data_IF_443421620660
#
_entry.id   IF_443421620660
#
_cell.length_a   1.000
_cell.length_b   1.000
_cell.length_c   1.000
_cell.angle_alpha   90.00
_cell.angle_beta   90.00
_cell.angle_gamma   90.00
#
_symmetry.space_group_name_H-M   'P 1'
#
loop_
_entity.id
_entity.type
_entity.pdbx_description
1 polymer ?
#
# COMPACT_ATOMS: atom_id res chain seq x y z
N UNK A 1 -10.84 5.73 -29.71
CA UNK A 1 -11.24 4.81 -28.59
C UNK A 1 -10.51 3.54 -27.93
N UNK A 2 -9.12 3.67 -29.24
CA UNK A 2 -7.91 2.60 -28.30
C UNK A 2 -7.06 3.75 -27.93
N UNK A 3 -7.43 4.71 -27.91
CA UNK A 3 -6.02 5.60 -27.14
C UNK A 3 -6.52 5.76 -25.64
N UNK A 4 -8.12 5.62 -25.26
CA UNK A 4 -8.42 5.70 -23.99
C UNK A 4 -8.59 4.35 -23.39
N UNK A 5 -8.17 3.39 -23.83
CA UNK A 5 -8.02 1.92 -23.23
C UNK A 5 -6.77 1.83 -23.12
N UNK A 6 -5.73 2.16 -24.03
CA UNK A 6 -4.52 2.19 -23.57
C UNK A 6 -4.14 2.71 -22.32
N UNK A 7 -4.71 4.31 -22.10
CA UNK A 7 -5.00 5.24 -21.03
C UNK A 7 -4.95 4.56 -19.96
N UNK A 8 -6.18 4.12 -20.17
CA UNK A 8 -6.94 3.07 -18.74
C UNK A 8 -5.95 2.30 -18.55
N UNK A 9 -4.98 1.22 -19.21
CA UNK A 9 -4.58 0.64 -18.65
C UNK A 9 -3.18 1.24 -18.34
N UNK A 10 -2.60 1.94 -18.51
CA UNK A 10 -1.64 2.81 -18.20
C UNK A 10 -1.75 2.99 -16.58
N UNK A 11 -2.63 4.07 -16.27
CA UNK A 11 -3.09 4.32 -15.40
C UNK A 11 -3.41 3.07 -14.02
N UNK A 12 -4.09 2.02 -14.43
CA UNK A 12 -4.23 0.81 -13.85
C UNK A 12 -2.70 0.55 -13.25
N UNK A 13 -1.79 0.18 -14.21
CA UNK A 13 -0.75 -0.14 -14.08
C UNK A 13 -0.01 0.57 -13.11
N UNK A 14 0.17 2.37 -13.23
CA UNK A 14 0.50 3.07 -12.54
C UNK A 14 -0.11 2.61 -10.59
N UNK A 15 -1.04 2.72 -10.83
CA UNK A 15 -1.81 2.59 -9.43
C UNK A 15 -1.69 1.29 -8.75
N UNK A 16 -1.28 -0.03 -9.70
CA UNK A 16 -1.15 -1.47 -9.19
C UNK A 16 0.46 -1.39 -8.34
N UNK A 17 1.57 -0.66 -9.16
CA UNK A 17 2.84 0.03 -8.58
C UNK A 17 2.70 0.65 -7.10
N UNK A 18 1.56 1.81 -7.40
CA UNK A 18 1.22 2.40 -6.05
C UNK A 18 0.82 1.65 -4.73
N UNK A 19 -0.08 0.45 -5.27
CA UNK A 19 -0.53 -0.36 -4.13
C UNK A 19 0.93 -1.24 -3.65
N UNK A 20 0.95 -1.57 -4.35
CA UNK A 20 2.64 -2.33 -4.10
C UNK A 20 3.32 -1.84 -2.84
N UNK A 21 3.94 -0.66 -3.54
CA UNK A 21 4.47 0.43 -2.50
C UNK A 21 3.85 0.66 -0.86
N UNK A 22 2.49 0.57 -1.21
CA UNK A 22 1.84 1.13 0.16
C UNK A 22 1.32 -0.18 1.13
N UNK A 23 1.07 -1.28 0.47
CA UNK A 23 1.08 -2.14 1.16
C UNK A 23 2.21 -2.68 1.86
N UNK A 24 3.52 -2.71 1.14
CA UNK A 24 4.63 -3.23 1.49
C UNK A 24 4.94 -2.32 2.83
N UNK A 25 4.42 -0.75 3.28
CA UNK A 25 4.51 0.51 3.71
C UNK A 25 3.70 -0.15 5.28
N UNK A 26 2.50 -0.91 4.93
CA UNK A 26 1.35 -0.86 5.44
C UNK A 26 1.76 -2.15 6.47
N UNK A 27 2.52 -2.87 6.10
CA UNK A 27 3.52 -4.56 6.66
C UNK A 27 4.25 -3.93 7.73
N UNK A 28 5.15 -2.46 7.01
CA UNK A 28 6.36 -2.30 8.10
C UNK A 28 5.68 -1.51 9.08
N UNK A 29 4.38 -0.58 8.92
CA UNK A 29 3.88 0.12 10.54
C UNK A 29 3.09 -0.68 11.35
N UNK A 30 2.30 -2.29 10.01
CA UNK A 30 2.01 -3.02 11.21
C UNK A 30 2.77 -4.02 12.20
N UNK A 31 4.54 -4.62 11.91
CA UNK A 31 5.09 -5.02 12.50
C UNK A 31 5.96 -3.64 13.30
N UNK A 32 5.78 -2.82 12.83
CA UNK A 32 6.36 -1.89 14.38
C UNK A 32 5.47 -1.70 15.58
N UNK A 33 3.74 -1.35 15.33
CA UNK A 33 3.00 -1.51 16.35
C UNK A 33 2.81 -2.62 17.01
N UNK A 34 2.89 -3.66 16.41
CA UNK A 34 2.79 -5.08 17.28
C UNK A 34 4.00 -5.44 18.07
N UNK A 35 5.12 -4.72 17.04
CA UNK A 35 6.86 -4.85 18.57
C UNK A 35 5.92 -3.53 19.24
N UNK A 36 5.64 -2.68 19.27
CA UNK A 36 5.37 -1.23 20.11
C UNK A 36 4.49 -1.84 21.51
N UNK A 37 3.66 -2.70 20.85
CA UNK A 37 2.21 -3.36 21.82
C UNK A 37 2.95 -4.61 22.97
N UNK A 38 3.82 -4.88 22.43
CA UNK A 38 4.58 -5.98 23.62
C UNK A 38 5.71 -5.38 23.93
N UNK A 39 6.16 -4.62 23.80
CA UNK A 39 7.35 -3.65 24.41
C UNK A 39 7.45 -3.47 25.84
N UNK A 40 5.99 -3.18 26.64
CA UNK A 40 5.56 -2.97 27.78
C UNK A 40 6.46 -3.93 28.59
N UNK A 41 6.31 -4.65 27.99
CA UNK A 41 7.08 -6.54 28.83
C UNK A 41 8.03 -6.52 28.96
N UNK A 42 9.12 -5.48 28.07
CA UNK A 42 10.81 -5.69 28.03
C UNK A 42 10.78 -4.81 29.33
N UNK A 43 12.11 -5.23 30.16
CA UNK A 43 13.10 -4.84 31.20
C UNK A 43 14.24 -4.19 30.75
N UNK A 44 14.71 -3.38 31.75
CA UNK A 44 16.06 -2.95 31.23
C UNK A 44 17.01 -4.16 32.30
N UNK A 45 17.45 -4.78 30.75
CA UNK A 45 18.64 -5.47 30.99
C UNK A 45 18.47 -6.89 30.14
N UNK A 46 16.92 -6.74 29.72
CA UNK A 46 16.73 -7.88 28.75
C UNK A 46 17.24 -7.69 27.57
N UNK A 47 17.78 -8.80 26.95
CA UNK A 47 18.16 -9.40 25.89
C UNK A 47 17.66 -9.73 24.53
N UNK A 48 17.67 -8.93 23.22
CA UNK A 48 16.44 -8.76 22.23
C UNK A 48 17.53 -9.83 21.06
N UNK A 49 16.29 -9.96 20.43
CA UNK A 49 17.40 -10.67 18.91
C UNK A 49 16.81 -8.87 17.86
N UNK A 50 17.91 -8.83 17.07
CA UNK A 50 17.12 -7.70 16.27
C UNK A 50 17.74 -7.50 15.04
N UNK A 51 16.78 -8.12 13.79
CA UNK A 51 17.00 -8.59 12.50
C UNK A 51 17.94 -7.38 11.83
N UNK A 52 18.82 -7.73 10.90
CA UNK A 52 19.90 -6.59 10.35
C UNK A 52 19.93 -7.11 8.69
N UNK A 53 18.79 -7.84 8.39
CA UNK A 53 19.09 -7.81 6.84
C UNK A 53 19.31 -9.34 6.74
N UNK A 54 19.17 -9.86 5.57
CA UNK A 54 19.62 -11.31 5.02
C UNK A 54 19.72 -12.41 6.04
N UNK A 55 18.61 -12.35 6.28
CA UNK A 55 18.44 -13.54 7.92
C UNK A 55 18.97 -13.55 9.04
N UNK A 56 19.97 -12.62 9.05
CA UNK A 56 20.74 -12.27 10.60
C UNK A 56 20.31 -11.47 11.62
N UNK A 57 20.76 -11.96 12.25
CA UNK A 57 20.33 -11.85 13.69
C UNK A 57 21.17 -11.22 14.33
N UNK A 58 21.01 -10.01 15.28
CA UNK A 58 22.42 -9.60 16.52
C UNK A 58 21.36 -9.56 17.84
N UNK A 59 22.35 -9.90 18.95
CA UNK A 59 22.28 -9.91 20.19
C UNK A 59 22.45 -8.70 20.87
N UNK A 60 21.31 -7.57 21.49
CA UNK A 60 20.91 -6.41 21.93
C UNK A 60 20.68 -6.75 23.22
N UNK A 61 20.94 -5.74 24.28
CA UNK A 61 20.55 -5.62 25.41
C UNK A 61 19.44 -3.65 25.57
N UNK A 62 18.40 -4.65 26.27
CA UNK A 62 17.37 -2.86 26.41
C UNK A 62 18.03 -2.26 27.70
N UNK A 63 18.77 -0.50 27.59
CA UNK A 63 18.98 0.22 28.15
C UNK A 63 18.08 0.84 29.01
N UNK A 64 17.46 1.17 28.26
CA UNK A 64 15.77 1.84 28.68
C UNK A 64 14.84 1.67 28.60
N UNK A 65 13.94 0.83 28.57
CA UNK A 65 12.37 0.27 28.18
C UNK A 65 11.52 1.45 28.08
N UNK A 66 11.87 2.49 28.92
CA UNK A 66 10.62 3.48 28.48
C UNK A 66 10.71 4.43 27.63
N UNK A 67 12.01 4.25 26.40
CA UNK A 67 11.87 4.86 26.09
C UNK A 67 12.27 4.50 23.91
N UNK A 68 12.15 4.73 23.03
CA UNK A 68 12.55 4.86 22.03
C UNK A 68 12.71 5.87 21.24
N UNK A 69 13.68 5.38 19.87
CA UNK A 69 13.75 6.56 19.05
C UNK A 69 12.69 6.12 17.58
N UNK A 70 11.83 7.14 17.49
CA UNK A 70 11.00 6.85 16.40
C UNK A 70 11.85 7.63 15.35
N UNK A 71 11.12 7.90 14.16
CA UNK A 71 11.34 9.02 12.77
C UNK A 71 10.00 10.45 13.45
N UNK A 72 9.95 11.18 13.76
CA UNK A 72 9.11 12.73 13.29
C UNK A 72 9.14 13.17 12.23
N UNK A 73 9.68 12.81 10.75
CA UNK A 73 9.69 12.90 9.38
C UNK A 73 11.19 13.60 9.06
N UNK A 74 11.43 14.02 7.32
CA UNK A 74 12.56 14.52 6.98
C UNK A 74 13.85 14.01 7.81
N UNK A 75 14.08 13.08 7.73
CA UNK A 75 14.99 12.07 8.48
C UNK A 75 15.67 12.39 10.23
N UNK A 76 14.30 13.36 10.48
CA UNK A 76 14.59 13.58 12.14
C UNK A 76 14.38 12.74 13.15
N UNK A 77 14.92 11.96 14.00
CA UNK A 77 14.80 11.25 14.38
C UNK A 77 14.17 12.08 15.86
N UNK A 78 13.67 10.92 17.05
CA UNK A 78 12.99 11.79 18.39
C UNK A 78 12.94 10.84 19.62
N UNK A 79 13.83 10.70 20.63
CA UNK A 79 13.29 9.85 21.90
C UNK A 79 12.11 10.28 22.39
N UNK A 80 11.07 8.64 22.78
CA UNK A 80 10.06 9.33 22.91
C UNK A 80 9.34 8.27 23.66
N UNK A 81 8.33 8.09 24.42
CA UNK A 81 7.90 7.00 25.52
C UNK A 81 7.54 5.63 24.66
N UNK A 82 7.28 4.74 24.60
CA UNK A 82 6.81 3.82 23.91
C UNK A 82 5.25 4.20 23.16
N UNK A 83 4.38 4.59 24.26
CA UNK A 83 2.61 5.03 24.24
C UNK A 83 3.05 5.63 22.72
N UNK A 84 3.76 6.54 23.00
CA UNK A 84 3.89 8.02 21.75
C UNK A 84 3.92 6.97 20.44
N UNK A 85 4.95 6.51 20.95
CA UNK A 85 5.55 5.93 19.50
C UNK A 85 4.58 5.31 18.58
N UNK A 86 3.99 4.42 19.26
CA UNK A 86 2.87 3.35 19.06
C UNK A 86 1.62 4.26 18.54
N UNK A 87 1.16 5.44 19.57
CA UNK A 87 0.17 6.19 18.83
C UNK A 87 0.69 6.92 17.66
N UNK A 88 1.89 7.58 17.17
CA UNK A 88 2.65 7.51 15.99
C UNK A 88 2.23 6.89 14.66
N UNK A 89 2.61 6.39 14.89
CA UNK A 89 2.72 4.76 14.15
C UNK A 89 1.18 4.41 13.32
N UNK A 90 0.73 4.07 14.42
CA UNK A 90 -1.09 4.19 14.70
C UNK A 90 -1.54 4.79 13.62
N UNK A 91 -1.43 6.05 13.79
CA UNK A 91 -2.19 7.12 13.23
C UNK A 91 -1.43 7.32 11.27
N UNK A 92 0.10 6.88 11.51
CA UNK A 92 0.83 6.81 9.94
C UNK A 92 -0.24 5.41 9.26
N UNK A 93 -0.54 4.57 10.04
CA UNK A 93 -0.86 3.56 9.37
C UNK A 93 -2.30 3.46 8.72
N UNK A 94 -2.97 4.36 9.94
CA UNK A 94 -4.22 4.66 9.09
C UNK A 94 -4.59 5.82 7.82
N UNK A 95 -3.46 6.44 8.01
CA UNK A 95 -3.34 7.20 6.70
C UNK A 95 -3.31 6.48 5.24
N UNK A 96 -2.09 4.99 5.72
CA UNK A 96 -1.64 4.48 4.84
C UNK A 96 -2.71 3.61 4.39
N UNK A 97 -3.49 2.93 5.16
CA UNK A 97 -4.69 2.15 4.30
C UNK A 97 -5.84 3.33 3.89
N UNK A 98 -6.21 4.42 4.48
CA UNK A 98 -6.66 5.15 3.79
C UNK A 98 -6.46 5.29 2.51
N UNK A 99 -4.94 5.28 2.00
CA UNK A 99 -4.38 5.66 0.60
C UNK A 99 -4.92 4.39 -0.04
N UNK A 100 -4.68 3.32 0.23
CA UNK A 100 -4.53 2.14 -0.04
C UNK A 100 -6.02 1.94 -0.88
N UNK A 101 -7.55 1.91 0.23
CA UNK A 101 -8.63 2.28 -0.17
C UNK A 101 -9.21 2.99 -1.69
N UNK A 102 -8.36 4.75 -1.55
CA UNK A 102 -8.77 5.30 -2.43
C UNK A 102 -8.27 4.82 -3.87
N UNK A 103 -6.82 3.94 -3.96
CA UNK A 103 -6.18 3.32 -4.82
C UNK A 103 -6.81 2.15 -5.12
N UNK A 104 -7.20 1.53 -4.47
CA UNK A 104 -7.59 0.34 -5.14
C UNK A 104 -9.33 0.78 -5.49
N UNK A 105 -10.26 1.61 -5.26
CA UNK A 105 -11.37 2.15 -5.46
C UNK A 105 -10.72 2.83 -6.94
N UNK A 106 -9.72 3.53 -7.11
CA UNK A 106 -9.41 3.80 -8.72
C UNK A 106 -8.85 2.79 -9.71
N UNK A 107 -8.26 2.12 -9.10
CA UNK A 107 -8.20 0.82 -9.73
C UNK A 107 -9.62 -0.01 -10.94
N UNK A 108 -10.42 -0.15 -9.58
CA UNK A 108 -11.93 -0.79 -9.76
C UNK A 108 -12.56 0.37 -10.21
N UNK A 109 -12.86 1.32 -10.36
CA UNK A 109 -13.23 2.66 -11.52
C UNK A 109 -12.63 2.55 -12.71
N UNK A 110 -11.07 2.44 -12.98
CA UNK A 110 -10.67 2.34 -14.01
C UNK A 110 -11.12 0.95 -14.69
N UNK A 111 -11.08 -0.46 -13.91
CA UNK A 111 -11.29 -1.60 -14.65
C UNK A 111 -12.95 -1.76 -15.21
N UNK A 112 -13.73 -1.00 -14.72
CA UNK A 112 -14.92 -0.92 -14.80
C UNK A 112 -15.29 0.32 -16.65
N UNK A 113 -14.56 1.15 -16.35
CA UNK A 113 -14.39 2.25 -17.32
C UNK A 113 -14.07 1.31 -18.82
N UNK A 114 -12.65 0.85 -18.42
CA UNK A 114 -12.50 0.11 -19.70
C UNK A 114 -13.35 -1.35 -19.81
N UNK A 115 -14.08 -1.87 -19.42
CA UNK A 115 -14.77 -3.16 -19.73
C UNK A 115 -16.01 -2.32 -20.47
N UNK A 116 -16.32 -1.85 -19.59
CA UNK A 116 -17.49 -0.75 -20.70
C UNK A 116 -17.43 -0.11 -22.02
N UNK A 117 -16.07 0.35 -22.35
CA UNK A 117 -15.29 1.11 -23.63
C UNK A 117 -15.21 -0.22 -24.50
N UNK A 118 -14.75 -1.85 -23.56
CA UNK A 118 -14.42 -2.51 -24.74
C UNK A 118 -15.76 -3.32 -25.04
N UNK A 119 -16.91 -2.86 -24.43
CA UNK A 119 -18.25 -3.56 -24.81
C UNK A 119 -18.95 -2.47 -25.73
N UNK A 120 -18.96 -1.54 -25.73
CA UNK A 120 -19.45 -0.38 -26.91
C UNK A 120 -18.45 -0.58 -28.11
N UNK A 121 -17.32 -0.76 -27.85
CA UNK A 121 -16.50 -1.04 -29.25
C UNK A 121 -16.73 -1.96 -29.83
N UNK A 122 -16.93 -3.67 -28.98
CA UNK A 122 -17.52 -4.72 -29.84
C UNK A 122 -19.09 -4.66 -30.49
N UNK A 123 -20.09 -3.77 -29.68
CA UNK A 123 -20.86 -3.57 -30.03
C UNK A 123 -21.13 -2.54 -31.34
N UNK A 124 -20.23 -1.48 -31.46
CA UNK A 124 -20.00 -0.78 -32.82
C UNK A 124 -19.54 -1.69 -33.79
N UNK A 125 -18.20 -2.30 -33.44
CA UNK A 125 -17.88 -3.05 -34.49
C UNK A 125 -18.91 -4.32 -35.31
N UNK A 126 -20.32 -4.97 -34.17
CA UNK A 126 -20.71 -5.72 -34.50
C UNK A 126 -21.61 -5.07 -35.44
N UNK A 127 -22.43 -4.14 -35.01
CA UNK A 127 -23.25 -3.51 -36.03
C UNK A 127 -22.76 -3.10 -37.49
N UNK A 128 -21.35 -2.16 -37.48
CA UNK A 128 -20.97 -2.29 -38.85
C UNK A 128 -21.02 -3.76 -39.41
N UNK A 129 -20.46 -4.82 -38.87
CA UNK A 129 -20.52 -6.14 -39.51
C UNK A 129 -22.23 -6.14 -39.95
N UNK A 130 -22.86 -6.09 -39.33
CA UNK A 130 -24.10 -6.45 -39.37
C UNK A 130 -24.62 -5.64 -40.81
N UNK A 131 -24.47 -4.09 -40.78
CA UNK A 131 -24.61 -3.15 -41.84
C UNK A 131 -23.93 -3.93 -42.88
N UNK A 132 -22.42 -4.35 -43.19
CA UNK A 132 -21.85 -4.88 -44.18
C UNK A 132 -22.22 -5.91 -44.41
N UNK A 133 -22.89 -6.89 -43.80
CA UNK A 133 -23.35 -8.51 -44.30
C UNK A 133 -24.90 -8.24 -44.46
N UNK A 134 -25.53 -6.67 -44.52
CA UNK A 134 -27.01 -7.03 -44.88
C UNK A 134 -26.98 -7.15 -46.25
N UNK A 135 -28.12 -8.10 -46.67
CA UNK A 135 -27.69 -8.49 -48.44
C UNK A 135 -28.59 -6.72 -48.90
N UNK A 136 -27.63 -6.73 -49.71
CA UNK A 136 -28.53 -5.37 -50.86
C UNK A 136 -29.02 -6.00 -51.92
N UNK A 137 -30.02 -6.00 -52.40
CA UNK A 137 -30.82 -6.32 -53.13
C UNK A 137 -31.69 -5.47 -54.17
#
# INVERSE_FOLDING_TARGET
MIALLDRYRYEIEMFTQQLGLLTSTESELAAAWDFLGSFGEVKEGDDILVPVGGGVLISATVTDPEKVIASIGMDIQAEMDPEAAAERIGERRDRIREMIQQVRAGIEQREASSTALQQQAEAAYMELQNARGAPTI
#
